data_IF_811596669030
#
_entry.id   IF_811596669030
#
_cell.length_a   1.000
_cell.length_b   1.000
_cell.length_c   1.000
_cell.angle_alpha   90.00
_cell.angle_beta   90.00
_cell.angle_gamma   90.00
#
_symmetry.space_group_name_H-M   'P 1'
#
loop_
_entity.id
_entity.type
_entity.pdbx_description
1 polymer ?
#
# COMPACT_ATOMS: atom_id res chain seq x y z
N UNK A 1 19.99 -24.37 0.75
CA UNK A 1 19.58 -23.12 -0.07
C UNK A 1 18.00 -22.91 -0.47
N UNK A 2 17.58 -21.80 -0.14
CA UNK A 2 16.36 -21.68 -0.55
C UNK A 2 16.06 -20.87 -1.63
N UNK A 3 15.47 -21.73 -2.92
CA UNK A 3 15.31 -20.99 -4.30
C UNK A 3 14.44 -19.88 -4.16
N UNK A 4 15.23 -18.59 -4.20
CA UNK A 4 14.61 -16.99 -4.80
C UNK A 4 14.13 -17.29 -5.32
N UNK A 5 12.80 -17.46 -5.84
CA UNK A 5 11.97 -17.03 -6.89
C UNK A 5 12.51 -15.93 -7.81
N UNK A 6 12.74 -15.60 -9.20
CA UNK A 6 12.62 -14.94 -9.79
C UNK A 6 11.40 -13.59 -9.54
N UNK A 7 11.63 -12.29 -9.60
CA UNK A 7 10.70 -11.41 -8.85
C UNK A 7 9.43 -11.78 -10.29
N UNK A 8 8.48 -11.88 -9.88
CA UNK A 8 7.50 -11.72 -11.19
C UNK A 8 7.29 -10.34 -11.49
N UNK A 9 7.57 -9.74 -12.26
CA UNK A 9 7.37 -7.72 -12.95
C UNK A 9 6.47 -8.31 -13.65
N UNK A 10 5.77 -9.41 -14.12
CA UNK A 10 4.34 -9.48 -15.09
C UNK A 10 3.03 -8.35 -14.37
N UNK A 11 3.21 -9.05 -12.54
CA UNK A 11 1.95 -8.40 -11.76
C UNK A 11 3.20 -7.25 -11.13
N UNK A 12 3.02 -6.29 -11.71
CA UNK A 12 3.00 -4.83 -10.92
C UNK A 12 1.77 -5.06 -10.10
N UNK A 13 2.59 -4.86 -8.19
CA UNK A 13 1.49 -5.91 -7.05
C UNK A 13 0.00 -4.39 -7.67
N UNK A 14 -0.78 -4.95 -8.13
CA UNK A 14 -2.42 -4.27 -7.73
C UNK A 14 -1.93 -3.99 -6.31
N UNK A 15 -1.67 -2.93 -6.14
CA UNK A 15 -1.77 -2.26 -4.80
C UNK A 15 -2.85 -2.81 -3.87
N UNK A 16 -2.93 -3.94 -2.70
CA UNK A 16 -3.75 -4.14 -2.06
C UNK A 16 -4.63 -2.96 -1.32
N UNK A 17 -4.97 -1.79 -1.96
CA UNK A 17 -5.04 -0.70 -0.99
C UNK A 17 -5.81 -1.06 -0.07
N UNK A 18 -5.11 -0.74 1.01
CA UNK A 18 -5.37 -1.39 2.60
C UNK A 18 -6.62 -0.90 3.39
N UNK A 19 -7.61 -2.42 2.90
CA UNK A 19 -9.06 -2.00 4.08
C UNK A 19 -8.45 -2.32 5.40
N UNK A 20 -7.69 -1.66 5.88
CA UNK A 20 -7.20 -2.50 7.45
C UNK A 20 -8.33 -1.15 7.80
N UNK A 21 -8.04 -0.18 8.25
CA UNK A 21 -8.80 0.74 8.68
C UNK A 21 -10.45 -0.03 8.75
N UNK A 22 -10.86 -0.13 7.47
CA UNK A 22 -12.54 -0.46 7.92
C UNK A 22 -12.62 -1.73 8.41
N UNK A 23 -11.64 -3.22 8.28
CA UNK A 23 -11.49 -4.08 8.01
C UNK A 23 -11.55 -4.28 10.16
N UNK A 24 -10.20 -3.28 10.99
CA UNK A 24 -10.40 -3.25 11.90
C UNK A 24 -11.24 -2.70 12.83
N UNK A 25 -12.27 -1.84 12.28
CA UNK A 25 -13.53 -1.37 12.88
C UNK A 25 -14.15 -2.59 12.89
N UNK A 26 -14.78 -3.07 11.62
CA UNK A 26 -16.04 -4.48 11.28
C UNK A 26 -15.30 -5.51 12.34
N UNK A 27 -14.26 -6.05 12.63
CA UNK A 27 -13.96 -7.17 13.22
C UNK A 27 -14.26 -6.98 14.57
N UNK A 28 -14.17 -5.71 15.20
CA UNK A 28 -15.04 -5.56 16.48
C UNK A 28 -15.82 -6.09 16.81
N UNK A 29 -16.38 -6.57 17.58
CA UNK A 29 -17.33 -7.37 17.72
C UNK A 29 -18.88 -6.51 18.49
N UNK A 30 -18.17 -5.71 19.10
CA UNK A 30 -18.94 -4.03 19.40
C UNK A 30 -19.36 -3.38 18.60
N UNK A 31 -18.40 -3.70 17.17
CA UNK A 31 -19.42 -2.83 16.03
C UNK A 31 -20.50 -3.64 15.40
N UNK A 32 -20.48 -5.53 15.49
CA UNK A 32 -21.77 -5.99 15.70
C UNK A 32 -22.84 -5.80 16.22
N UNK A 33 -22.59 -5.52 17.39
CA UNK A 33 -24.09 -4.76 17.64
C UNK A 33 -24.65 -3.51 17.97
N UNK A 34 -25.46 -3.53 16.91
CA UNK A 34 -26.11 -2.06 16.59
C UNK A 34 -27.62 -2.03 17.22
N UNK A 35 -27.61 -1.54 18.23
CA UNK A 35 -29.39 -1.63 19.08
C UNK A 35 -29.19 0.15 19.20
N UNK A 36 -30.13 0.82 18.35
CA UNK A 36 -30.51 2.17 19.32
C UNK A 36 -30.04 2.98 18.49
N UNK A 37 -29.48 3.21 17.17
CA UNK A 37 -28.11 4.25 16.86
C UNK A 37 -29.18 5.82 16.80
N UNK A 38 -28.45 6.94 17.96
CA UNK A 38 -29.01 8.06 17.95
C UNK A 38 -29.08 8.77 16.42
N UNK A 39 -30.39 9.90 16.33
CA UNK A 39 -30.11 10.70 15.14
C UNK A 39 -30.70 12.54 15.25
N UNK A 40 -29.91 12.73 16.47
CA UNK A 40 -29.98 13.94 16.96
C UNK A 40 -28.42 14.14 17.03
N UNK A 41 -27.04 13.96 16.55
CA UNK A 41 -26.06 14.14 16.42
C UNK A 41 -25.25 13.62 17.86
N UNK A 42 -26.00 13.19 19.12
CA UNK A 42 -25.57 12.78 20.09
C UNK A 42 -24.45 11.61 19.54
N UNK A 43 -23.20 11.31 20.61
CA UNK A 43 -22.09 10.03 20.85
C UNK A 43 -22.77 8.95 20.87
N UNK A 44 -23.41 7.99 20.60
CA UNK A 44 -23.24 6.58 20.77
C UNK A 44 -21.90 6.01 21.65
N UNK A 45 -21.84 5.92 22.86
CA UNK A 45 -20.79 5.22 23.43
C UNK A 45 -21.04 3.67 23.37
N UNK A 46 -20.62 2.80 22.57
CA UNK A 46 -20.91 1.54 22.78
C UNK A 46 -19.58 0.76 24.11
N UNK A 47 -19.72 0.11 24.96
CA UNK A 47 -18.92 -0.02 26.16
C UNK A 47 -19.49 -1.54 26.27
N UNK A 48 -18.22 -2.87 25.69
CA UNK A 48 -18.99 -4.30 26.25
C UNK A 48 -18.38 -4.69 27.65
N UNK A 49 -19.32 -5.28 28.08
CA UNK A 49 -19.05 -5.55 29.59
C UNK A 49 -18.98 -7.40 28.86
N UNK A 50 -18.22 -7.70 29.33
CA UNK A 50 -17.89 -9.00 29.79
C UNK A 50 -17.93 -9.66 28.63
N UNK A 51 -17.57 -10.82 27.45
CA UNK A 51 -17.75 -11.61 27.03
C UNK A 51 -16.17 -11.99 26.00
N UNK A 52 -15.69 -12.96 26.76
CA UNK A 52 -14.22 -13.73 26.00
C UNK A 52 -13.61 -13.71 24.96
N UNK A 53 -13.96 -12.94 24.25
CA UNK A 53 -13.73 -12.93 22.89
C UNK A 53 -13.09 -12.01 22.26
N UNK A 54 -13.07 -10.59 22.56
CA UNK A 54 -12.99 -9.55 21.71
C UNK A 54 -12.67 -8.08 22.67
N UNK A 55 -11.93 -7.68 23.79
CA UNK A 55 -12.42 -6.57 24.93
C UNK A 55 -12.11 -5.42 24.16
N UNK A 56 -13.09 -4.16 24.07
CA UNK A 56 -12.59 -2.90 23.57
C UNK A 56 -13.46 -2.45 23.97
N UNK A 57 -13.05 -0.67 23.91
CA UNK A 57 -14.23 0.29 23.79
C UNK A 57 -13.97 1.02 22.67
N UNK A 58 -15.63 1.07 21.88
CA UNK A 58 -15.86 1.62 20.96
C UNK A 58 -16.94 2.88 21.30
N UNK A 59 -16.44 4.48 20.19
CA UNK A 59 -16.90 5.20 20.47
C UNK A 59 -17.43 6.25 18.95
N UNK A 60 -18.54 6.10 18.82
CA UNK A 60 -19.06 6.72 17.48
C UNK A 60 -19.69 8.14 18.17
N UNK A 61 -19.94 8.71 16.85
CA UNK A 61 -21.14 9.83 17.13
C UNK A 61 -21.85 9.92 15.56
N UNK A 62 -22.94 10.05 15.58
CA UNK A 62 -24.16 9.37 14.28
C UNK A 62 -24.83 11.02 14.06
N UNK A 63 -24.92 10.88 12.73
CA UNK A 63 -26.26 12.03 12.72
C UNK A 63 -26.79 11.46 11.37
N UNK A 64 -28.23 11.26 11.02
CA UNK A 64 -29.17 10.83 10.70
C UNK A 64 -28.91 9.38 10.07
N UNK A 65 -28.63 8.08 11.05
CA UNK A 65 -28.56 6.57 10.74
C UNK A 65 -27.01 7.09 10.10
N UNK A 66 -25.88 7.73 10.08
CA UNK A 66 -25.06 7.52 9.66
C UNK A 66 -23.91 8.20 10.50
N UNK A 67 -22.76 7.54 10.79
CA UNK A 67 -21.55 7.86 11.36
C UNK A 67 -21.18 9.52 10.87
N UNK A 68 -20.81 10.01 11.99
CA UNK A 68 -20.82 11.70 11.39
C UNK A 68 -19.52 12.54 12.77
N UNK A 69 -18.97 13.18 12.49
CA UNK A 69 -18.93 13.95 13.28
C UNK A 69 -18.19 15.83 12.46
N UNK A 70 -18.77 16.64 12.94
CA UNK A 70 -17.77 17.94 12.40
C UNK A 70 -16.14 17.52 13.16
N UNK A 71 -15.17 17.41 11.84
CA UNK A 71 -14.04 17.11 12.57
C UNK A 71 -12.95 18.66 13.13
N UNK A 72 -13.85 19.13 13.60
CA UNK A 72 -13.18 20.42 14.35
C UNK A 72 -13.35 20.18 15.65
N UNK A 73 -14.91 19.51 15.97
CA UNK A 73 -15.13 18.81 17.23
C UNK A 73 -14.12 17.51 17.67
N UNK A 74 -13.47 16.91 16.50
CA UNK A 74 -13.00 15.50 16.71
C UNK A 74 -13.31 14.58 16.06
N UNK A 75 -12.66 13.34 16.28
CA UNK A 75 -13.28 12.14 15.73
C UNK A 75 -14.48 11.48 15.79
N UNK A 76 -14.88 11.31 14.82
CA UNK A 76 -16.16 10.59 14.52
C UNK A 76 -16.85 9.40 14.86
N UNK A 77 -15.21 8.71 15.20
CA UNK A 77 -15.09 6.93 15.44
C UNK A 77 -13.61 6.72 16.21
N UNK A 78 -13.66 6.33 17.63
CA UNK A 78 -12.71 5.77 18.41
C UNK A 78 -12.65 4.18 18.71
N UNK A 79 -11.59 3.22 18.55
CA UNK A 79 -11.67 2.00 18.92
C UNK A 79 -10.05 1.86 20.01
N UNK A 80 -10.70 1.45 21.07
CA UNK A 80 -9.57 1.48 22.15
C UNK A 80 -9.65 -0.52 22.06
N UNK A 81 -8.79 -0.64 22.70
CA UNK A 81 -8.26 -2.52 22.91
C UNK A 81 -7.48 -2.77 24.22
N UNK A 82 -8.86 -3.61 24.76
CA UNK A 82 -8.88 -3.56 26.32
C UNK A 82 -7.44 -5.04 26.11
N UNK A 83 -7.30 -5.82 25.45
CA UNK A 83 -6.34 -6.67 25.54
C UNK A 83 -5.16 -6.36 25.66
N UNK A 84 -4.66 -4.94 25.47
CA UNK A 84 -3.68 -3.93 25.03
C UNK A 84 -3.59 -3.03 26.22
N UNK A 85 -4.71 -2.93 27.65
CA UNK A 85 -4.70 -2.33 28.90
C UNK A 85 -5.67 -1.11 28.20
N UNK A 86 -6.07 -0.77 27.11
CA UNK A 86 -7.40 -0.22 26.76
C UNK A 86 -6.46 1.11 25.74
N UNK A 87 -5.38 0.51 25.33
CA UNK A 87 -4.69 1.67 23.95
C UNK A 87 -5.48 1.92 22.95
N UNK A 88 -5.37 3.04 22.64
CA UNK A 88 -6.22 3.80 21.50
C UNK A 88 -5.24 2.93 20.25
N UNK A 89 -6.51 2.38 19.58
CA UNK A 89 -6.07 1.86 18.27
C UNK A 89 -6.45 2.63 17.03
N UNK A 90 -7.54 2.87 16.88
CA UNK A 90 -8.00 3.59 15.80
C UNK A 90 -8.79 4.66 16.19
N UNK A 91 -8.26 5.67 14.98
CA UNK A 91 -9.09 7.21 15.10
C UNK A 91 -9.72 7.26 13.57
N UNK A 92 -11.06 7.89 13.96
CA UNK A 92 -11.66 8.20 11.86
C UNK A 92 -12.69 9.31 12.12
N UNK A 93 -12.30 10.47 10.92
CA UNK A 93 -13.07 10.72 11.06
C UNK A 93 -13.97 11.20 9.95
N UNK A 94 -15.08 11.25 9.99
CA UNK A 94 -16.34 11.07 8.87
C UNK A 94 -17.62 12.01 8.88
N UNK A 95 -18.15 12.49 7.90
CA UNK A 95 -18.77 13.35 7.87
C UNK A 95 -20.13 12.88 7.05
N UNK A 96 -21.21 12.74 7.10
CA UNK A 96 -22.16 12.09 7.17
C UNK A 96 -21.96 10.43 6.31
N UNK A 97 -21.33 9.76 6.98
CA UNK A 97 -20.82 8.08 6.96
C UNK A 97 -19.46 8.16 5.65
N UNK A 98 -18.78 9.26 5.16
CA UNK A 98 -17.83 9.32 4.23
C UNK A 98 -16.69 9.97 5.07
N UNK A 99 -15.38 8.76 5.00
CA UNK A 99 -14.17 9.43 5.31
C UNK A 99 -13.74 10.92 5.16
N UNK A 100 -13.75 12.03 5.90
CA UNK A 100 -13.27 13.32 5.90
C UNK A 100 -12.80 14.03 6.79
N UNK A 101 -11.64 14.94 6.60
CA UNK A 101 -11.01 15.71 7.49
C UNK A 101 -10.22 16.51 6.55
N UNK A 102 -9.73 17.84 6.77
CA UNK A 102 -9.43 18.87 5.97
C UNK A 102 -7.57 18.19 5.78
N UNK A 103 -7.13 18.02 4.97
CA UNK A 103 -5.93 17.44 4.75
C UNK A 103 -4.69 17.93 5.26
N UNK A 104 -4.86 19.43 5.43
CA UNK A 104 -3.73 20.50 5.77
C UNK A 104 -3.95 20.12 7.44
N UNK A 105 -5.27 20.15 8.26
CA UNK A 105 -4.94 19.61 9.59
C UNK A 105 -4.84 18.08 9.77
N UNK A 106 -4.68 17.23 9.08
CA UNK A 106 -4.58 15.62 9.53
C UNK A 106 -5.36 14.88 8.85
N UNK A 107 -4.66 13.71 9.41
CA UNK A 107 -5.50 12.62 8.51
C UNK A 107 -6.49 12.47 9.33
N UNK A 108 -7.81 11.38 8.62
CA UNK A 108 -8.99 11.28 8.32
C UNK A 108 -8.73 9.78 8.81
N UNK A 109 -7.93 9.11 8.44
CA UNK A 109 -7.94 7.43 9.30
C UNK A 109 -6.65 7.53 10.08
N UNK A 110 -6.30 7.03 11.50
CA UNK A 110 -5.09 7.22 12.19
C UNK A 110 -5.16 5.69 12.90
N UNK A 111 -4.62 4.79 12.44
CA UNK A 111 -4.07 3.25 13.01
C UNK A 111 -3.22 3.54 14.26
N UNK A 112 -3.08 2.66 15.23
CA UNK A 112 -2.07 2.47 15.96
C UNK A 112 -2.00 1.19 15.73
N UNK A 113 -0.73 0.43 16.35
CA UNK A 113 -0.35 -1.28 17.01
C UNK A 113 -1.02 -1.04 18.08
N UNK A 114 -1.62 -2.11 18.33
CA UNK A 114 -2.18 -2.30 19.80
C UNK A 114 -1.45 -3.02 20.85
N UNK A 115 -0.26 -3.43 20.33
CA UNK A 115 0.98 -4.06 21.53
C UNK A 115 1.55 -3.04 21.76
N UNK A 116 2.79 -2.33 20.75
CA UNK A 116 3.73 -0.59 20.90
C UNK A 116 2.76 0.37 21.17
N UNK A 117 1.34 0.84 20.92
CA UNK A 117 1.16 1.97 20.58
C UNK A 117 1.48 2.88 19.47
N UNK A 118 2.89 2.60 18.33
CA UNK A 118 3.31 2.94 17.47
C UNK A 118 1.79 3.32 16.40
N UNK A 119 2.23 4.44 15.81
CA UNK A 119 0.85 4.53 14.40
C UNK A 119 1.44 4.06 13.73
N UNK A 120 0.63 3.21 13.08
CA UNK A 120 1.39 2.36 11.79
C UNK A 120 0.68 2.66 10.65
N UNK A 121 -0.83 3.44 10.34
CA UNK A 121 -1.30 3.97 9.44
C UNK A 121 -1.93 4.94 9.67
N UNK A 122 -1.46 6.06 8.46
CA UNK A 122 -2.26 7.56 8.32
C UNK A 122 -2.84 7.44 7.24
N UNK A 123 -4.25 8.14 6.73
CA UNK A 123 -4.87 8.40 5.83
C UNK A 123 -5.53 9.70 5.61
N UNK A 124 -5.56 9.83 4.94
CA UNK A 124 -5.70 11.24 4.52
C UNK A 124 -7.26 11.38 3.21
N UNK A 125 -8.33 12.00 3.46
CA UNK A 125 -9.71 11.93 3.17
C UNK A 125 -10.35 13.52 2.95
N UNK A 126 -10.51 13.32 1.61
CA UNK A 126 -11.55 15.23 1.43
C UNK A 126 -12.59 14.58 0.77
N UNK A 127 -13.99 14.50 1.64
CA UNK A 127 -15.06 14.00 1.28
C UNK A 127 -15.39 13.03 0.46
N UNK A 128 -14.65 11.89 1.38
CA UNK A 128 -14.92 10.36 0.92
C UNK A 128 -13.79 9.71 -0.22
N UNK A 129 -13.05 10.53 -0.24
CA UNK A 129 -12.11 10.59 -1.34
C UNK A 129 -10.38 10.56 -1.06
N UNK A 130 -9.37 9.55 -0.86
CA UNK A 130 -7.96 9.73 -0.94
C UNK A 130 -7.44 10.54 -1.38
N UNK A 131 -6.79 12.03 -0.50
CA UNK A 131 -6.55 13.00 -1.30
C UNK A 131 -5.42 14.07 -0.32
N UNK A 132 -4.31 14.58 -0.84
CA UNK A 132 -3.27 15.35 -0.20
C UNK A 132 -2.99 16.15 -1.00
N UNK A 133 -2.23 17.46 -0.74
CA UNK A 133 -1.86 18.20 -2.05
C UNK A 133 -0.14 17.80 -1.13
N UNK A 134 0.00 18.50 -0.01
CA UNK A 134 1.06 19.07 0.25
C UNK A 134 2.15 17.43 1.10
N UNK A 135 1.66 16.60 0.89
CA UNK A 135 2.49 15.77 1.26
C UNK A 135 1.52 14.05 0.65
N UNK A 136 2.51 12.61 0.88
CA UNK A 136 1.25 11.25 1.31
C UNK A 136 -0.31 11.46 1.69
N UNK A 137 -0.91 10.92 1.03
CA UNK A 137 -2.34 10.81 1.14
C UNK A 137 -2.29 9.19 2.03
N UNK A 138 -1.42 8.39 1.96
CA UNK A 138 -1.28 7.55 2.62
C UNK A 138 -0.02 7.11 3.52
N UNK A 139 0.26 7.03 4.41
CA UNK A 139 1.62 6.52 5.18
C UNK A 139 1.25 5.03 5.90
N UNK A 140 2.32 4.50 5.68
CA UNK A 140 2.46 3.07 6.45
C UNK A 140 3.69 3.11 7.13
N UNK A 141 3.68 2.66 8.56
CA UNK A 141 5.26 2.47 9.58
C UNK A 141 5.12 1.13 9.68
N UNK A 142 6.53 1.04 9.88
CA UNK A 142 6.53 -0.40 11.13
C UNK A 142 6.13 -0.17 12.68
N UNK A 143 5.68 -1.51 13.01
CA UNK A 143 4.71 -1.36 14.49
C UNK A 143 5.73 -1.66 15.37
N UNK A 144 7.35 -1.68 15.03
CA UNK A 144 7.63 -1.47 16.13
C UNK A 144 8.97 -0.45 16.43
N UNK A 145 8.85 0.12 15.64
CA UNK A 145 10.60 1.48 15.25
C UNK A 145 9.47 2.54 14.75
N UNK A 146 8.41 2.65 14.19
CA UNK A 146 7.62 3.58 13.88
C UNK A 146 7.93 4.23 12.41
N UNK A 147 8.94 3.67 11.82
CA UNK A 147 9.90 3.74 10.56
C UNK A 147 8.84 3.79 9.60
N UNK A 148 8.66 4.33 8.58
CA UNK A 148 7.90 4.31 7.37
C UNK A 148 8.27 3.39 6.25
N UNK A 149 7.30 2.78 6.21
CA UNK A 149 7.50 1.41 4.97
C UNK A 149 7.11 1.24 3.92
N UNK A 150 5.80 2.67 3.78
CA UNK A 150 5.68 2.84 2.44
C UNK A 150 4.99 4.42 2.52
N UNK A 151 4.90 4.90 1.10
CA UNK A 151 3.82 6.52 1.06
C UNK A 151 3.43 6.15 0.17
N UNK A 152 2.33 7.01 -0.71
CA UNK A 152 1.44 6.62 -1.80
C UNK A 152 0.99 8.18 -1.65
N UNK A 153 1.15 9.21 -2.47
CA UNK A 153 0.80 10.47 -3.28
C UNK A 153 -0.53 10.26 -3.89
N UNK A 154 -1.97 11.14 -3.72
CA UNK A 154 -2.94 10.61 -3.87
C UNK A 154 -3.77 12.35 -4.14
N UNK A 155 -4.19 11.96 -5.12
CA UNK A 155 -5.82 13.16 -5.51
C UNK A 155 -6.78 12.58 -5.44
N UNK A 156 -8.05 13.17 -5.55
CA UNK A 156 -9.34 12.74 -5.60
C UNK A 156 -9.17 10.99 -5.86
N UNK A 157 -8.67 10.43 -4.97
CA UNK A 157 -8.50 8.95 -5.10
C UNK A 157 -7.83 8.02 -5.78
N UNK A 158 -6.79 8.99 -6.71
CA UNK A 158 -5.96 8.49 -7.64
C UNK A 158 -4.13 8.77 -7.28
N UNK A 159 -3.70 7.85 -7.36
CA UNK A 159 -2.47 7.97 -7.33
C UNK A 159 -1.67 8.85 -8.14
N UNK A 160 -1.20 10.18 -7.63
CA UNK A 160 -0.97 11.17 -8.41
C UNK A 160 0.39 11.69 -8.10
N UNK A 161 1.43 12.55 -8.59
CA UNK A 161 2.70 13.26 -8.19
C UNK A 161 3.14 13.84 -9.17
N UNK A 162 3.18 14.91 -9.47
CA UNK A 162 3.78 15.88 -10.87
C UNK A 162 5.12 15.49 -11.05
N UNK A 163 5.80 15.50 -10.41
CA UNK A 163 8.03 15.52 -10.73
C UNK A 163 8.12 14.11 -9.80
N UNK A 164 7.66 14.02 -9.09
CA UNK A 164 8.37 12.60 -7.72
C UNK A 164 7.34 11.38 -8.11
N UNK A 165 8.02 10.34 -7.24
CA UNK A 165 7.72 9.14 -7.32
C UNK A 165 6.05 9.36 -6.26
N UNK A 166 4.73 8.69 -6.98
CA UNK A 166 3.50 8.73 -6.18
C UNK A 166 2.93 7.73 -5.33
N UNK A 167 4.22 6.90 -5.68
CA UNK A 167 4.63 5.55 -4.81
C UNK A 167 5.86 5.24 -4.33
N UNK A 168 5.65 4.81 -3.11
CA UNK A 168 7.41 4.57 -2.34
C UNK A 168 7.49 3.68 -1.21
N UNK A 169 8.13 2.91 -1.38
CA UNK A 169 8.56 1.64 -0.66
C UNK A 169 9.88 1.63 -0.34
N UNK A 170 10.12 1.39 1.36
CA UNK A 170 11.06 1.16 2.19
C UNK A 170 11.47 -0.20 2.53
N UNK A 171 12.67 -0.39 2.92
CA UNK A 171 12.90 -1.66 3.60
C UNK A 171 14.39 -0.46 4.73
N UNK A 172 13.35 -0.65 5.41
CA UNK A 172 13.69 -0.09 7.30
C UNK A 172 14.99 -0.39 7.94
N UNK A 173 14.85 -1.98 7.69
CA UNK A 173 16.06 -2.89 8.16
C UNK A 173 17.39 -2.54 7.63
N UNK A 174 17.41 -2.03 6.17
CA UNK A 174 18.26 -1.22 5.90
C UNK A 174 18.88 -0.25 5.50
N UNK A 175 17.58 0.77 5.73
CA UNK A 175 17.17 2.45 5.30
C UNK A 175 17.86 2.72 4.06
N UNK A 176 16.52 1.80 3.01
CA UNK A 176 16.70 2.18 1.62
C UNK A 176 15.84 1.85 1.00
N UNK A 177 15.52 3.00 0.04
CA UNK A 177 14.21 2.57 -0.75
C UNK A 177 14.16 1.03 -1.52
N UNK A 178 13.30 0.69 -1.51
CA UNK A 178 13.20 -0.63 -2.43
C UNK A 178 12.68 -0.62 -3.75
N UNK A 179 11.29 -0.17 -3.78
CA UNK A 179 10.55 0.19 -5.24
C UNK A 179 10.16 1.75 -4.96
N UNK A 180 9.76 2.32 -6.61
CA UNK A 180 8.74 3.76 -6.55
C UNK A 180 8.67 3.50 -7.80
N UNK A 181 7.50 4.48 -8.20
CA UNK A 181 6.02 4.35 -9.35
C UNK A 181 5.94 5.84 -9.42
N UNK A 182 5.70 6.31 -10.73
CA UNK A 182 5.44 7.50 -10.88
C UNK A 182 4.07 7.62 -11.68
N UNK A 183 3.07 8.07 -11.14
CA UNK A 183 1.37 8.33 -11.61
C UNK A 183 1.24 9.72 -11.47
N UNK A 184 0.69 9.67 -12.97
CA UNK A 184 -0.30 10.69 -13.08
C UNK A 184 -1.86 10.54 -13.44
N UNK A 185 -2.82 11.15 -12.03
CA UNK A 185 -4.23 10.62 -12.59
C UNK A 185 -4.37 9.46 -12.74
N UNK A 186 -4.11 8.56 -11.53
CA UNK A 186 -3.92 7.00 -10.98
C UNK A 186 -3.64 6.32 -12.74
N UNK A 187 -2.93 6.92 -13.40
CA UNK A 187 -2.06 5.82 -14.55
C UNK A 187 -0.64 6.05 -14.32
N UNK A 188 0.49 5.36 -14.39
CA UNK A 188 1.38 4.71 -14.61
C UNK A 188 2.37 5.67 -15.98
N UNK A 189 3.00 6.77 -15.44
CA UNK A 189 3.62 7.93 -16.22
C UNK A 189 4.38 8.34 -15.99
N UNK A 190 5.78 8.43 -16.72
CA UNK A 190 6.90 9.21 -16.76
C UNK A 190 7.46 9.39 -17.87
N UNK A 191 7.97 11.15 -17.84
CA UNK A 191 8.73 11.05 -19.56
C UNK A 191 9.93 10.84 -20.02
N UNK A 192 10.55 11.45 -18.36
CA UNK A 192 12.06 11.18 -18.64
C UNK A 192 12.83 10.01 -18.21
N UNK A 193 11.94 8.79 -18.21
CA UNK A 193 12.86 7.58 -17.65
C UNK A 193 11.70 6.86 -17.24
N UNK A 194 11.89 5.55 -16.53
CA UNK A 194 11.20 4.89 -16.25
C UNK A 194 9.88 5.06 -14.93
N UNK A 195 8.55 4.66 -15.46
CA UNK A 195 7.50 4.73 -14.20
C UNK A 195 7.59 4.35 -13.13
N UNK A 196 8.44 2.96 -13.24
CA UNK A 196 8.23 2.21 -12.16
C UNK A 196 9.83 1.52 -12.03
N UNK A 197 10.24 1.81 -10.87
CA UNK A 197 11.45 0.62 -10.51
C UNK A 197 11.64 0.44 -9.06
N UNK A 198 12.65 -1.04 -9.28
CA UNK A 198 12.73 -1.76 -7.85
C UNK A 198 14.03 -2.24 -7.64
N UNK A 199 14.25 -2.13 -6.35
CA UNK A 199 15.34 -2.43 -6.13
C UNK A 199 16.11 -3.64 -4.88
N UNK A 200 17.15 -4.35 -4.94
CA UNK A 200 17.08 -5.30 -4.24
C UNK A 200 17.60 -4.87 -2.89
N UNK A 201 17.86 -5.97 -1.75
CA UNK A 201 18.11 -6.06 -0.73
C UNK A 201 19.74 -4.78 -0.64
N UNK A 202 20.82 -4.91 -1.91
CA UNK A 202 21.98 -5.02 -1.54
C UNK A 202 21.92 -3.41 -2.46
N UNK A 203 20.67 -2.98 -2.48
CA UNK A 203 20.42 -1.52 -3.42
C UNK A 203 20.81 -1.55 -5.20
N UNK A 204 20.66 -3.04 -5.28
CA UNK A 204 21.22 -2.68 -6.96
C UNK A 204 19.71 -2.82 -7.60
N UNK A 205 19.37 -2.31 -9.16
CA UNK A 205 18.50 -2.29 -9.54
C UNK A 205 18.71 -3.32 -10.08
N UNK A 206 16.80 -4.05 -9.87
CA UNK A 206 16.41 -5.66 -10.67
C UNK A 206 15.28 -5.38 -11.36
N UNK A 207 15.15 -4.11 -11.53
CA UNK A 207 14.09 -4.20 -12.72
C UNK A 207 13.19 -2.74 -13.02
N UNK A 208 13.41 -2.28 -14.42
CA UNK A 208 12.23 -1.08 -14.77
C UNK A 208 11.50 -1.04 -15.60
N UNK A 209 10.35 -0.11 -15.67
CA UNK A 209 9.13 -0.70 -16.54
C UNK A 209 8.82 1.00 -17.02
N UNK A 210 8.33 1.50 -18.32
CA UNK A 210 8.41 2.68 -18.89
C UNK A 210 7.08 2.52 -19.58
N UNK A 211 5.87 3.95 -18.59
CA UNK A 211 4.70 3.97 -19.03
C UNK A 211 4.57 5.32 -19.59
N UNK A 212 3.60 5.43 -20.77
CA UNK A 212 2.65 6.93 -20.90
C UNK A 212 1.66 6.22 -20.86
N UNK A 213 0.53 7.53 -19.66
CA UNK A 213 -0.86 7.41 -19.78
C UNK A 213 -1.23 5.90 -19.41
N UNK A 214 -0.65 4.91 -18.83
CA UNK A 214 -0.56 3.68 -18.33
C UNK A 214 -0.62 2.70 -19.62
N UNK A 215 -0.06 2.95 -20.24
CA UNK A 215 0.23 2.04 -21.52
C UNK A 215 2.16 1.91 -21.12
N UNK A 216 2.25 0.12 -21.09
CA UNK A 216 3.80 0.32 -21.41
C UNK A 216 4.23 0.91 -22.44
N UNK A 217 5.61 1.14 -22.63
CA UNK A 217 5.74 2.95 -23.95
C UNK A 217 7.45 2.79 -23.70
N UNK A 218 8.09 2.61 -24.48
CA UNK A 218 9.69 3.34 -24.57
C UNK A 218 9.71 3.45 -26.19
N UNK A 219 10.31 5.21 -26.56
CA UNK A 219 10.64 5.28 -28.20
C UNK A 219 11.92 4.28 -28.32
N UNK A 220 13.13 4.33 -27.86
CA UNK A 220 14.59 3.97 -27.71
C UNK A 220 14.71 2.67 -27.10
N UNK A 221 14.09 2.00 -26.53
CA UNK A 221 14.43 0.67 -26.37
C UNK A 221 13.16 -0.29 -25.44
N UNK A 222 13.57 -0.96 -24.85
CA UNK A 222 12.57 -2.14 -23.95
C UNK A 222 11.80 -1.15 -22.97
N UNK A 223 10.79 -1.51 -23.48
CA UNK A 223 9.27 -0.65 -22.13
C UNK A 223 9.76 -1.52 -20.51
N UNK A 224 10.35 -2.57 -20.46
CA UNK A 224 10.50 -3.59 -19.40
C UNK A 224 11.82 -4.30 -19.19
N UNK A 225 12.41 -4.15 -18.36
CA UNK A 225 13.72 -4.63 -18.17
C UNK A 225 13.64 -5.27 -16.57
N UNK A 226 14.58 -6.11 -16.47
CA UNK A 226 14.66 -7.10 -15.29
C UNK A 226 16.10 -7.33 -15.12
N UNK A 227 16.81 -7.24 -13.99
CA UNK A 227 17.74 -7.64 -14.00
C UNK A 227 18.37 -8.51 -13.09
N UNK A 228 19.00 -9.49 -13.12
CA UNK A 228 19.77 -10.30 -12.12
C UNK A 228 20.21 -9.93 -10.75
N UNK A 229 21.28 -10.58 -9.86
CA UNK A 229 21.90 -10.44 -9.22
C UNK A 229 23.56 -10.25 -9.62
N UNK A 230 23.53 -10.09 -10.37
CA UNK A 230 24.73 -9.88 -11.47
C UNK A 230 24.64 -8.76 -11.89
N UNK A 231 23.59 -7.60 -11.81
CA UNK A 231 23.35 -6.67 -13.23
C UNK A 231 23.14 -6.61 -14.18
N UNK A 232 22.90 -8.24 -14.94
CA UNK A 232 22.83 -8.56 -16.17
C UNK A 232 21.36 -8.59 -16.36
N UNK A 233 21.09 -8.05 -18.00
CA UNK A 233 19.92 -8.39 -18.05
C UNK A 233 19.14 -9.82 -18.48
N UNK A 234 18.34 -9.84 -16.84
CA UNK A 234 17.52 -11.55 -16.54
C UNK A 234 16.34 -11.14 -18.05
N UNK A 235 15.66 -10.62 -18.25
CA UNK A 235 14.76 -10.39 -19.22
C UNK A 235 14.34 -9.23 -20.17
N UNK A 236 13.99 -8.52 -21.19
CA UNK A 236 13.66 -7.49 -21.43
C UNK A 236 12.14 -8.00 -22.16
N UNK A 237 11.28 -6.94 -22.36
CA UNK A 237 10.26 -6.82 -23.35
C UNK A 237 10.26 -5.39 -24.12
N UNK A 238 9.98 -5.31 -25.41
CA UNK A 238 10.09 -4.36 -26.57
C UNK A 238 8.35 -4.34 -26.56
N UNK A 239 7.68 -3.10 -26.40
CA UNK A 239 6.70 -2.65 -26.57
C UNK A 239 6.12 -1.40 -27.24
N UNK A 240 5.12 -1.97 -28.16
CA UNK A 240 4.91 -0.27 -29.25
C UNK A 240 2.80 -0.64 -29.01
N UNK A 241 2.23 0.37 -29.01
CA UNK A 241 1.54 0.79 -28.46
C UNK A 241 0.26 0.12 -27.93
N UNK A 242 1.20 -0.15 -26.66
CA UNK A 242 0.54 -1.22 -25.51
C UNK A 242 0.44 -2.71 -26.21
N UNK A 243 1.25 -2.87 -27.52
CA UNK A 243 1.11 -4.76 -28.01
C UNK A 243 2.54 -4.70 -27.79
N UNK A 244 3.23 -6.05 -26.57
CA UNK A 244 3.93 -6.69 -26.92
C UNK A 244 4.60 -7.20 -28.15
N UNK A 245 5.68 -6.79 -28.96
CA UNK A 245 6.34 -6.91 -29.80
C UNK A 245 7.54 -7.53 -29.76
N UNK A 246 8.28 -7.99 -28.81
CA UNK A 246 9.71 -8.63 -28.62
C UNK A 246 9.39 -8.91 -27.20
N UNK A 247 10.08 -10.04 -27.27
CA UNK A 247 10.63 -10.74 -25.86
C UNK A 247 12.19 -11.61 -25.64
N UNK A 248 12.97 -10.65 -24.71
CA UNK A 248 14.31 -11.61 -25.10
C UNK A 248 14.39 -11.62 -23.45
N UNK A 249 15.31 -13.26 -22.61
CA UNK A 249 15.95 -13.78 -21.89
C UNK A 249 16.77 -14.83 -22.63
N UNK A 250 17.98 -14.15 -21.80
CA UNK A 250 18.89 -14.93 -22.14
C UNK A 250 19.34 -16.22 -21.23
N UNK A 251 19.39 -17.49 -22.68
CA UNK A 251 19.59 -18.53 -21.76
C UNK A 251 20.44 -18.69 -20.44
N UNK A 252 19.75 -19.01 -19.14
CA UNK A 252 20.74 -19.23 -18.44
C UNK A 252 22.62 -19.29 -18.27
N UNK A 253 23.21 -18.89 -18.64
CA UNK A 253 24.20 -18.79 -18.63
C UNK A 253 25.25 -19.97 -17.84
N UNK A 254 24.45 -20.48 -17.04
CA UNK A 254 25.26 -21.62 -15.83
C UNK A 254 24.20 -22.85 -15.80
N UNK A 255 24.30 -23.94 -17.05
CA UNK A 255 24.35 -25.53 -16.72
C UNK A 255 25.33 -26.12 -17.61
N UNK A 256 26.55 -26.66 -17.21
CA UNK A 256 27.19 -27.40 -17.81
C UNK A 256 26.30 -28.71 -18.37
N UNK A 257 25.94 -28.19 -19.36
CA UNK A 257 24.99 -29.54 -20.11
C UNK A 257 26.22 -30.97 -20.34
N UNK A 258 25.99 -31.56 -18.65
CA UNK A 258 26.62 -33.04 -18.89
C UNK A 258 25.27 -33.35 -19.85
N UNK A 259 26.16 -33.36 -21.31
CA UNK A 259 25.79 -34.33 -22.01
C UNK A 259 25.38 -35.89 -21.46
N UNK A 260 24.06 -36.68 -21.46
CA UNK A 260 24.18 -37.84 -20.32
C UNK A 260 25.27 -39.12 -21.83
N UNK A 261 26.19 -39.63 -21.17
CA UNK A 261 27.04 -40.33 -21.87
C UNK A 261 26.22 -41.28 -22.82
N UNK A 262 27.01 -41.64 -24.24
CA UNK A 262 26.87 -42.37 -24.90
C UNK A 262 27.27 -43.73 -24.12
N UNK A 263 26.65 -44.66 -23.32
CA UNK A 263 26.72 -46.01 -23.26
C UNK A 263 27.63 -46.39 -24.63
N UNK A 264 27.94 -46.67 -25.48
CA UNK A 264 28.95 -47.84 -26.04
C UNK A 264 28.50 -48.65 -25.33
N UNK A 265 27.20 -49.45 -25.42
CA UNK A 265 27.71 -51.27 -25.64
C UNK A 265 28.35 -52.16 -26.51
N UNK A 266 29.88 -52.35 -25.82
CA UNK A 266 30.46 -52.80 -25.63
C UNK A 266 30.77 -54.62 -25.15
N UNK A 267 30.77 -55.39 -25.86
CA UNK A 267 30.25 -56.63 -25.50
C UNK A 267 31.34 -57.32 -24.52
#
# INVERSE_FOLDING_TARGET
>A
MKKEKAIDMTKIPKTPHVRICMGLAKNCVCAQQKHGVPNDGSAMIQREQDTRSCEGELREFYFDGKIHRDPAEGPARTLYCNRAQSKLCLITYLWKGRLHRDPEVGPACIAHDAQTGVVVHEQYYWKGKEHRLNGPALIERDATSGSVTAEFYMQHGKLHREVAPAEIYYDIGRLMVTAVGYYNRGRAHRVNGPAYMKWDRNGELTGEAYYRNGVLHRDDGPAKIAYDQRGDIAFLELWRNGALIDYYAPEPTYWPVVRPGVMKNER
#
